data_IF_460267264396
#
_entry.id   IF_460267264396
#
_cell.length_a   1.000
_cell.length_b   1.000
_cell.length_c   1.000
_cell.angle_alpha   90.00
_cell.angle_beta   90.00
_cell.angle_gamma   90.00
#
_symmetry.space_group_name_H-M   'P 1'
#
loop_
_entity.id
_entity.type
_entity.pdbx_description
1 polymer ?
#
# COMPACT_ATOMS: atom_id res chain seq x y z
N UNK A 1 13.61 11.25 -20.09
CA UNK A 1 13.42 12.64 -20.26
C UNK A 1 12.59 12.95 -18.92
N UNK A 2 13.61 12.52 -17.77
CA UNK A 2 13.15 13.27 -16.38
C UNK A 2 14.51 14.04 -15.85
N UNK A 3 15.17 13.98 -16.82
CA UNK A 3 16.52 15.48 -16.28
C UNK A 3 16.52 16.58 -16.73
N UNK A 4 15.14 16.96 -17.25
CA UNK A 4 14.66 18.16 -18.23
C UNK A 4 13.80 18.60 -17.02
N UNK A 5 13.29 18.42 -16.23
CA UNK A 5 12.13 18.84 -15.51
C UNK A 5 12.82 18.87 -13.93
N UNK A 6 13.37 19.38 -13.31
CA UNK A 6 14.02 19.59 -12.23
C UNK A 6 12.60 19.21 -11.03
N UNK A 7 11.83 18.18 -11.24
CA UNK A 7 10.89 18.20 -10.02
C UNK A 7 10.75 16.86 -9.46
N UNK A 8 10.75 16.50 -8.25
CA UNK A 8 10.82 15.75 -7.30
C UNK A 8 10.23 14.78 -7.57
N UNK A 9 11.12 13.68 -7.59
CA UNK A 9 10.34 12.31 -8.06
C UNK A 9 8.95 12.28 -6.89
N UNK A 10 8.78 12.58 -6.18
CA UNK A 10 7.59 12.43 -4.89
C UNK A 10 6.58 13.15 -5.40
N UNK A 11 6.15 13.78 -6.61
CA UNK A 11 5.39 14.56 -7.44
C UNK A 11 4.58 13.22 -8.10
N UNK A 12 5.19 13.06 -8.62
CA UNK A 12 4.84 11.36 -9.48
C UNK A 12 4.21 10.51 -9.07
N UNK A 13 5.14 10.61 -7.61
CA UNK A 13 4.28 8.85 -6.69
C UNK A 13 2.92 9.47 -5.97
N UNK A 14 2.69 10.41 -5.79
CA UNK A 14 1.64 10.92 -5.14
C UNK A 14 0.36 10.75 -6.23
N UNK A 15 0.08 10.40 -7.36
CA UNK A 15 -1.30 10.29 -7.93
C UNK A 15 -1.48 8.81 -7.91
N UNK A 16 -0.35 7.89 -7.60
CA UNK A 16 -0.27 6.85 -7.26
C UNK A 16 -0.78 6.09 -6.35
N UNK A 17 -0.36 6.69 -5.32
CA UNK A 17 -0.78 6.47 -3.62
C UNK A 17 -2.39 6.45 -3.52
N UNK A 18 -2.89 7.94 -4.37
CA UNK A 18 -4.24 8.35 -4.24
C UNK A 18 -5.14 7.65 -4.66
N UNK A 19 -5.13 6.50 -5.73
CA UNK A 19 -6.29 5.39 -5.36
C UNK A 19 -5.43 3.83 -5.43
N UNK A 20 -4.40 3.52 -4.49
CA UNK A 20 -3.49 2.69 -4.50
C UNK A 20 -4.41 2.11 -2.76
N UNK A 21 -5.06 3.21 -1.95
CA UNK A 21 -6.22 2.82 -1.25
C UNK A 21 -7.51 3.84 -2.31
N UNK A 22 -8.59 3.54 -1.65
CA UNK A 22 -9.90 4.28 -1.88
C UNK A 22 -9.63 5.88 -1.35
N UNK A 23 -8.89 6.35 -1.79
CA UNK A 23 -8.27 7.86 -1.33
C UNK A 23 -9.11 9.02 -1.70
N UNK A 24 -9.94 9.17 -2.97
CA UNK A 24 -10.78 9.90 -3.58
C UNK A 24 -11.86 9.76 -2.94
N UNK A 25 -12.40 8.16 -2.25
CA UNK A 25 -13.60 8.06 -1.62
C UNK A 25 -13.36 8.56 -0.17
N UNK A 26 -12.23 8.35 0.30
CA UNK A 26 -11.60 8.97 1.49
C UNK A 26 -12.27 10.33 1.80
N UNK A 27 -11.37 11.02 0.59
CA UNK A 27 -11.58 12.12 0.90
C UNK A 27 -12.76 12.56 0.79
N UNK A 28 -13.93 12.37 -0.18
CA UNK A 28 -15.07 12.25 -0.46
C UNK A 28 -15.88 12.35 0.73
N UNK A 29 -15.65 10.96 1.56
CA UNK A 29 -15.95 10.48 2.71
C UNK A 29 -15.94 11.83 4.41
N UNK A 30 -14.61 12.30 4.28
CA UNK A 30 -14.19 13.22 4.97
C UNK A 30 -14.90 14.56 4.66
N UNK A 31 -15.32 15.04 3.64
CA UNK A 31 -16.18 16.31 2.90
C UNK A 31 -17.66 16.15 3.56
N UNK A 32 -18.01 14.77 3.29
CA UNK A 32 -19.30 14.50 3.77
C UNK A 32 -19.45 14.29 5.17
N UNK A 33 -18.61 13.98 6.01
CA UNK A 33 -18.48 13.74 7.48
C UNK A 33 -18.58 15.68 7.57
N UNK A 34 -17.50 16.43 7.33
CA UNK A 34 -17.73 17.76 7.76
C UNK A 34 -18.83 18.17 7.12
N UNK A 35 -19.54 18.52 6.57
CA UNK A 35 -20.74 18.92 5.79
C UNK A 35 -21.90 18.44 6.61
N UNK A 36 -22.10 17.59 7.67
CA UNK A 36 -22.71 17.18 8.58
C UNK A 36 -23.51 16.15 7.35
N UNK A 37 -23.59 15.61 6.80
CA UNK A 37 -23.83 15.10 5.61
C UNK A 37 -23.67 13.13 6.37
N UNK A 38 -23.92 12.68 7.58
CA UNK A 38 -23.78 11.63 8.35
C UNK A 38 -24.13 10.02 7.43
N UNK A 39 -25.65 10.52 6.81
CA UNK A 39 -26.08 8.85 6.18
C UNK A 39 -24.78 8.63 4.52
N UNK A 40 -24.46 9.46 4.34
CA UNK A 40 -23.47 9.28 2.86
C UNK A 40 -21.93 8.98 3.33
N UNK A 41 -21.30 9.87 4.59
CA UNK A 41 -20.27 10.03 5.19
C UNK A 41 -20.30 8.66 5.80
N UNK A 42 -21.04 7.88 6.10
CA UNK A 42 -20.82 6.41 7.02
C UNK A 42 -20.94 5.38 5.74
N UNK A 43 -21.36 5.41 4.61
CA UNK A 43 -21.77 4.25 3.64
C UNK A 43 -19.91 4.64 2.99
N UNK A 44 -19.41 5.81 2.15
CA UNK A 44 -17.89 5.95 1.87
C UNK A 44 -17.13 5.44 2.54
N UNK A 45 -17.28 5.67 4.03
CA UNK A 45 -16.13 5.42 5.52
C UNK A 45 -16.12 4.19 5.47
N UNK A 46 -17.15 3.49 5.08
CA UNK A 46 -17.16 1.86 5.59
C UNK A 46 -16.57 1.25 3.95
N UNK A 47 -17.09 1.98 2.82
CA UNK A 47 -16.16 1.11 2.30
C UNK A 47 -14.68 1.69 1.77
N UNK A 48 -14.47 2.73 2.34
CA UNK A 48 -13.47 3.10 2.57
C UNK A 48 -12.17 2.50 3.39
N UNK A 49 -12.96 1.58 4.18
CA UNK A 49 -12.12 0.89 5.64
C UNK A 49 -12.27 -0.76 5.12
N UNK A 50 -12.77 -0.56 4.59
CA UNK A 50 -13.05 -2.69 3.50
C UNK A 50 -11.90 -2.46 2.84
N UNK A 51 -12.25 -1.42 1.97
CA UNK A 51 -11.55 -1.91 0.62
C UNK A 51 -9.92 -1.75 1.60
N UNK A 52 -9.28 -0.27 2.08
CA UNK A 52 -8.06 -0.37 2.50
C UNK A 52 -7.54 -1.28 3.25
N UNK A 53 -8.29 -1.64 4.48
CA UNK A 53 -7.69 -2.86 5.39
C UNK A 53 -7.65 -4.27 4.37
N UNK A 54 -8.56 -4.55 3.36
CA UNK A 54 -8.56 -5.62 2.69
C UNK A 54 -7.31 -5.40 1.91
N UNK A 55 -6.46 -4.44 1.27
CA UNK A 55 -5.17 -4.21 0.89
C UNK A 55 -4.20 -4.12 1.94
N UNK A 56 -4.35 -3.63 2.75
CA UNK A 56 -3.61 -4.31 4.20
C UNK A 56 -3.30 -5.10 4.92
N UNK A 57 -4.51 -6.15 4.93
CA UNK A 57 -4.35 -7.44 5.13
C UNK A 57 -3.48 -7.75 4.31
N UNK A 58 -3.70 -8.06 2.68
CA UNK A 58 -3.50 -8.63 1.47
C UNK A 58 -1.61 -8.40 1.79
N UNK A 59 -0.83 -7.10 1.43
CA UNK A 59 -0.07 -6.84 2.05
C UNK A 59 1.31 -7.45 3.27
N UNK A 60 0.05 -7.08 4.35
CA UNK A 60 0.88 -8.11 5.79
C UNK A 60 0.89 -9.07 5.65
N UNK A 61 0.08 -10.51 5.04
CA UNK A 61 0.28 -11.36 4.33
C UNK A 61 1.13 -11.79 3.06
N UNK A 62 1.38 -11.34 2.35
CA UNK A 62 2.11 -11.35 1.70
C UNK A 62 3.61 -11.10 2.00
N UNK A 63 3.80 -9.94 2.68
CA UNK A 63 5.17 -10.01 3.45
C UNK A 63 5.41 -11.13 4.32
N UNK A 64 4.62 -11.88 5.50
CA UNK A 64 5.00 -12.89 6.07
C UNK A 64 5.33 -14.12 5.05
N UNK A 65 4.79 -14.28 4.01
CA UNK A 65 5.05 -15.39 3.38
C UNK A 65 6.18 -14.90 2.60
N UNK A 66 6.39 -13.73 1.98
CA UNK A 66 7.54 -13.74 1.69
C UNK A 66 8.63 -13.57 2.22
N UNK A 67 8.72 -13.38 3.58
CA UNK A 67 10.07 -13.44 4.55
C UNK A 67 9.97 -14.96 4.79
N UNK A 68 9.38 -15.48 4.75
CA UNK A 68 9.39 -17.22 4.79
C UNK A 68 10.29 -17.71 3.73
N UNK A 69 9.87 -17.60 2.61
CA UNK A 69 10.07 -18.25 1.31
C UNK A 69 11.88 -17.19 1.21
N UNK A 70 11.70 -16.15 1.86
CA UNK A 70 13.14 -15.58 1.78
C UNK A 70 14.23 -16.28 2.61
N UNK A 71 13.74 -16.61 3.65
CA UNK A 71 14.65 -17.46 4.99
C UNK A 71 14.79 -18.83 4.45
N UNK A 72 14.16 -19.13 3.47
CA UNK A 72 14.57 -20.92 3.18
C UNK A 72 15.37 -20.50 2.16
N UNK A 73 15.49 -19.75 1.31
CA UNK A 73 15.86 -19.42 0.16
C UNK A 73 17.55 -18.90 0.54
N UNK A 74 17.27 -18.25 1.53
CA UNK A 74 18.52 -17.66 1.98
C UNK A 74 19.73 -18.66 2.93
N UNK A 75 18.94 -19.53 3.93
CA UNK A 75 19.40 -20.69 4.08
C UNK A 75 20.09 -21.69 3.15
N UNK A 76 19.92 -22.26 2.03
CA UNK A 76 20.17 -22.57 0.61
C UNK A 76 21.30 -22.17 -0.09
N UNK A 77 21.86 -21.16 -0.24
CA UNK A 77 22.57 -19.83 -0.55
C UNK A 77 23.60 -19.64 0.49
N UNK A 78 23.41 -20.18 2.05
CA UNK A 78 24.35 -19.76 2.66
C UNK A 78 25.25 -21.05 2.75
N UNK A 79 23.95 -22.90 2.50
CA UNK A 79 24.71 -23.92 2.72
C UNK A 79 25.62 -23.98 1.73
N UNK A 80 25.50 -23.57 0.85
CA UNK A 80 26.18 -23.63 -0.56
C UNK A 80 27.39 -22.73 -0.80
N UNK A 81 27.82 -21.60 0.37
CA UNK A 81 28.47 -20.74 0.76
C UNK A 81 29.68 -21.88 1.44
N UNK A 82 29.38 -22.30 2.68
CA UNK A 82 30.09 -22.76 3.41
C UNK A 82 30.24 -24.23 2.84
N UNK A 83 29.80 -25.04 1.67
CA UNK A 83 30.20 -26.34 0.98
C UNK A 83 31.46 -26.31 -0.14
N UNK A 84 32.00 -25.02 -0.39
CA UNK A 84 32.90 -24.63 -1.15
C UNK A 84 34.21 -24.49 -0.94
N UNK A 85 34.21 -23.96 0.60
CA UNK A 85 35.38 -24.07 1.33
C UNK A 85 36.17 -25.91 1.81
#
# INVERSE_FOLDING_TARGET
MSQYKRIPSTIFNIPGLVPLVPGASAYQALILLLSGNMDAANEKLFSVVMIGGAIAMGYVVSQLVSEQYFRYRRNQVLSKMTSKT
#
